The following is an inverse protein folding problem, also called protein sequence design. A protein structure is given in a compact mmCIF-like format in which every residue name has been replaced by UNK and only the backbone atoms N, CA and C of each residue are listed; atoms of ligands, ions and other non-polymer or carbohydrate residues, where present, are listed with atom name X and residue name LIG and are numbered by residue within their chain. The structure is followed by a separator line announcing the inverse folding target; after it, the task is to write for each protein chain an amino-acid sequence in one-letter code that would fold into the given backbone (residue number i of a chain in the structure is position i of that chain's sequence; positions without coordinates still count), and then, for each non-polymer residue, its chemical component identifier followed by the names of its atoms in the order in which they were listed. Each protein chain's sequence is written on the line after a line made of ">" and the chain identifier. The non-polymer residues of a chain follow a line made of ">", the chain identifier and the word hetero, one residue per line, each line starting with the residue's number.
data_IF_208335846833
#
_entry.id   IF_208335846833
#
_cell.length_a   1.000
_cell.length_b   1.000
_cell.length_c   1.000
_cell.angle_alpha   90.00
_cell.angle_beta   90.00
_cell.angle_gamma   90.00
#
_symmetry.space_group_name_H-M   'P 1'
#
loop_
_entity.id
_entity.type
_entity.pdbx_description
1 polymer ?
#
# COMPACT_ATOMS: atom_id res chain seq x y z
N UNK A 1 -1.59 17.60 18.75
CA UNK A 1 -0.24 17.01 18.72
C UNK A 1 -0.62 15.27 17.56
N UNK A 2 0.05 14.94 16.96
CA UNK A 2 0.16 13.70 16.47
C UNK A 2 0.78 13.26 17.81
N UNK A 3 0.03 11.90 18.52
CA UNK A 3 0.85 11.16 19.52
C UNK A 3 1.92 10.08 18.97
N UNK A 4 3.12 9.90 19.43
CA UNK A 4 4.11 8.89 18.71
C UNK A 4 3.57 7.73 18.06
N UNK A 5 2.40 7.09 18.22
CA UNK A 5 1.87 6.24 18.04
C UNK A 5 0.13 6.58 17.35
N UNK A 6 -0.17 7.40 16.92
CA UNK A 6 -0.92 7.50 15.76
C UNK A 6 -0.19 7.18 14.62
N UNK A 7 -1.28 7.14 13.63
CA UNK A 7 -1.13 7.03 11.98
C UNK A 7 -1.40 7.85 11.55
N UNK A 8 -0.35 9.00 11.21
CA UNK A 8 -1.05 9.83 9.76
C UNK A 8 -1.24 9.79 8.23
N UNK A 9 -2.26 9.58 8.16
CA UNK A 9 -2.91 8.50 6.71
C UNK A 9 -2.96 10.15 6.02
N UNK A 10 -1.63 10.37 4.96
CA UNK A 10 -1.72 11.85 4.20
C UNK A 10 -1.73 11.55 2.49
N UNK A 11 -1.78 10.14 2.24
CA UNK A 11 -2.24 9.50 0.87
C UNK A 11 -2.37 8.13 0.79
N UNK A 12 -2.88 7.73 0.01
CA UNK A 12 -2.68 6.26 -0.60
C UNK A 12 -3.03 6.29 -2.22
N UNK A 13 -2.98 4.84 -2.75
CA UNK A 13 -3.96 4.81 -4.39
C UNK A 13 -4.75 3.54 -4.07
N UNK A 14 -5.45 3.49 -4.77
CA UNK A 14 -6.15 1.96 -5.54
C UNK A 14 -6.66 1.61 -6.66
N UNK A 15 -6.29 0.46 -7.15
CA UNK A 15 -7.18 0.12 -8.32
C UNK A 15 -7.80 -1.01 -8.22
N UNK A 16 -9.02 -0.95 -9.76
CA UNK A 16 -9.74 -2.36 -9.40
C UNK A 16 -9.43 -3.06 -10.64
N UNK A 17 -10.34 -4.03 -10.87
CA UNK A 17 -10.58 -4.38 -11.96
C UNK A 17 -12.27 -4.12 -13.41
N UNK A 18 -13.00 -3.17 -12.43
CA UNK A 18 -13.87 -2.26 -12.80
C UNK A 18 -13.76 -1.45 -13.61
N UNK A 19 -13.01 -0.72 -13.22
CA UNK A 19 -12.69 0.79 -13.99
C UNK A 19 -11.39 0.64 -14.87
N UNK A 20 -10.71 0.06 -15.83
CA UNK A 20 -10.04 0.01 -16.48
C UNK A 20 -8.82 0.00 -16.29
N UNK A 21 -8.06 -0.32 -15.09
CA UNK A 21 -7.01 -0.34 -14.91
C UNK A 21 -6.26 0.98 -14.47
N UNK A 22 -6.95 1.86 -14.36
CA UNK A 22 -6.30 3.33 -13.83
C UNK A 22 -6.16 3.55 -12.23
N UNK A 23 -5.14 3.16 -11.94
CA UNK A 23 -4.78 3.88 -10.31
C UNK A 23 -5.40 5.18 -9.84
N UNK A 24 -6.31 5.04 -8.98
CA UNK A 24 -6.83 6.67 -8.37
C UNK A 24 -5.96 6.89 -7.18
N UNK A 25 -5.11 7.72 -7.07
CA UNK A 25 -4.23 8.22 -6.12
C UNK A 25 -5.87 9.20 -5.09
N UNK A 26 -5.32 8.76 -4.05
CA UNK A 26 -6.46 9.28 -2.66
C UNK A 26 -5.13 10.40 -1.99
N UNK A 27 -6.09 11.45 -1.89
CA UNK A 27 -5.31 12.55 -1.53
C UNK A 27 -6.65 13.10 -0.73
N UNK A 28 -6.26 14.20 0.17
CA UNK A 28 -6.99 15.26 1.08
C UNK A 28 -6.65 15.83 2.10
N UNK A 29 -7.15 16.22 2.87
CA UNK A 29 -6.72 17.09 4.17
C UNK A 29 -6.25 15.49 4.73
N UNK A 30 -4.82 15.17 5.71
CA UNK A 30 -4.50 13.92 6.24
C UNK A 30 -5.54 13.73 7.39
N UNK A 31 -5.40 12.53 7.67
CA UNK A 31 -6.20 11.49 8.40
C UNK A 31 -5.19 11.34 9.63
N UNK A 32 -5.67 12.04 11.21
CA UNK A 32 -5.27 10.81 12.13
C UNK A 32 -5.98 9.57 12.48
N UNK A 33 -5.10 8.49 12.28
CA UNK A 33 -5.87 7.22 13.13
C UNK A 33 -5.14 7.03 13.90
N UNK A 34 -5.85 6.98 15.38
CA UNK A 34 -5.53 7.46 17.21
C UNK A 34 -5.64 6.06 17.33
N UNK A 35 -4.45 5.61 18.05
CA UNK A 35 -4.37 4.43 19.12
C UNK A 35 -5.65 3.71 19.53
N UNK A 36 -6.70 5.06 20.11
CA UNK A 36 -7.86 4.35 20.63
C UNK A 36 -8.82 4.29 19.45
N UNK A 37 -8.47 4.45 17.97
CA UNK A 37 -9.56 4.20 17.08
C UNK A 37 -10.32 5.29 16.59
N UNK A 38 -9.98 6.43 17.15
CA UNK A 38 -10.79 7.41 16.23
C UNK A 38 -10.10 7.54 15.41
N UNK A 39 -11.20 8.44 14.15
CA UNK A 39 -10.74 9.43 12.99
C UNK A 39 -10.74 11.31 13.79
N UNK A 40 -9.58 11.14 13.14
CA UNK A 40 -9.07 12.95 13.38
C UNK A 40 -8.95 13.95 11.83
N UNK A 41 -9.62 15.20 11.40
CA UNK A 41 -8.75 15.70 10.67
C UNK A 41 -7.99 16.34 11.23
N UNK A 42 -6.99 15.73 10.27
CA UNK A 42 -5.26 16.49 10.91
C UNK A 42 -5.82 18.54 10.31
N UNK A 43 -5.22 19.02 11.42
CA UNK A 43 -5.61 20.87 11.27
C UNK A 43 -4.21 21.29 10.87
N UNK A 44 -4.54 22.44 10.03
CA UNK A 44 -3.67 22.98 9.69
C UNK A 44 -2.47 23.56 10.19
N UNK A 45 -3.26 24.28 11.51
CA UNK A 45 -2.39 24.95 12.31
C UNK A 45 -0.98 24.20 13.01
N UNK A 46 -1.37 23.00 13.02
CA UNK A 46 -0.30 22.13 13.25
C UNK A 46 0.70 21.89 12.24
N UNK A 47 1.06 22.24 11.08
CA UNK A 47 1.31 21.97 9.57
C UNK A 47 3.07 22.04 10.04
N UNK A 48 3.41 23.80 10.72
CA UNK A 48 4.56 23.96 10.86
C UNK A 48 5.56 22.40 11.71
N UNK A 49 4.88 22.71 12.88
CA UNK A 49 5.33 21.53 13.99
C UNK A 49 5.67 20.15 13.56
N UNK A 50 4.92 19.44 12.61
CA UNK A 50 4.56 18.46 11.90
C UNK A 50 6.04 18.92 10.88
N UNK A 51 6.39 19.21 9.88
CA UNK A 51 7.50 19.55 8.85
C UNK A 51 9.05 19.36 9.74
N UNK A 52 9.37 20.50 10.90
CA UNK A 52 9.90 20.69 11.40
C UNK A 52 10.80 18.94 12.18
N UNK A 53 9.76 18.57 12.34
CA UNK A 53 9.59 16.92 13.40
C UNK A 53 9.95 16.24 11.89
N UNK A 54 9.60 15.94 10.91
CA UNK A 54 9.83 15.41 9.87
C UNK A 54 11.40 15.37 9.38
N UNK A 55 11.76 16.45 9.39
CA UNK A 55 13.36 17.18 8.76
C UNK A 55 14.20 16.47 9.91
N UNK A 56 13.36 16.50 11.19
CA UNK A 56 14.69 16.14 12.05
C UNK A 56 14.65 14.26 12.40
N UNK A 57 13.55 13.89 12.11
CA UNK A 57 13.55 12.23 11.79
C UNK A 57 14.08 11.71 10.72
N UNK A 58 14.04 12.35 9.45
CA UNK A 58 14.50 12.19 7.93
C UNK A 58 15.78 13.00 7.61
N UNK A 59 16.41 13.00 8.16
CA UNK A 59 17.66 14.35 8.30
C UNK A 59 18.26 13.45 7.59
N UNK A 60 18.50 12.80 7.18
CA UNK A 60 19.57 11.44 6.90
C UNK A 60 19.21 10.71 5.66
N UNK A 61 18.07 10.75 4.97
CA UNK A 61 16.86 10.34 3.93
C UNK A 61 16.41 11.28 3.47
N UNK A 62 17.22 12.40 2.45
CA UNK A 62 16.24 13.62 1.53
C UNK A 62 15.79 12.91 0.76
N UNK A 63 16.16 11.44 0.22
CA UNK A 63 15.43 10.90 -0.83
C UNK A 63 13.53 10.45 -0.83
N UNK A 64 13.53 9.88 1.00
CA UNK A 64 12.38 10.17 1.29
C UNK A 64 11.82 11.57 1.69
N UNK A 65 12.37 12.19 2.32
CA UNK A 65 12.07 13.40 2.87
C UNK A 65 11.25 14.19 2.10
N UNK A 66 12.05 14.42 1.22
CA UNK A 66 11.37 15.32 -0.40
C UNK A 66 10.21 15.14 -1.28
N UNK A 67 9.95 13.81 -1.14
CA UNK A 67 8.44 13.47 -1.64
C UNK A 67 7.31 13.62 -0.58
N UNK A 68 7.81 12.95 0.83
CA UNK A 68 6.95 13.35 1.44
C UNK A 68 6.15 14.53 2.06
N UNK A 69 7.07 15.83 2.02
CA UNK A 69 7.19 16.81 2.33
C UNK A 69 6.13 17.74 0.94
N UNK A 70 6.55 17.06 -0.04
CA UNK A 70 5.83 17.30 -1.44
C UNK A 70 4.24 17.15 -0.98
N UNK A 71 3.55 15.53 -1.04
CA UNK A 71 2.55 15.13 -0.91
C UNK A 71 1.73 15.85 0.64
N UNK A 72 2.51 16.11 1.25
CA UNK A 72 2.16 16.70 3.27
C UNK A 72 1.81 18.24 2.53
N UNK A 73 2.26 19.12 1.84
CA UNK A 73 2.37 20.37 1.35
C UNK A 73 1.26 20.18 0.46
N UNK A 74 1.05 19.39 -0.83
CA UNK A 74 -0.21 19.22 -1.60
C UNK A 74 -1.63 19.02 -0.79
N UNK A 75 -1.68 18.10 0.53
CA UNK A 75 -2.75 17.62 0.91
C UNK A 75 -2.82 18.83 2.16
N UNK A 76 -2.00 19.67 2.09
CA UNK A 76 -2.26 20.44 3.50
C UNK A 76 -2.58 21.81 3.25
N UNK A 77 -1.74 22.19 2.16
CA UNK A 77 -1.51 23.76 1.77
C UNK A 77 -2.38 23.89 0.23
N UNK A 78 -1.99 23.42 -0.91
CA UNK A 78 -2.49 23.51 -1.51
C UNK A 78 -4.57 22.91 -1.73
N UNK A 79 -4.44 22.00 -1.48
CA UNK A 79 -5.66 21.26 -1.19
C UNK A 79 -5.82 20.55 -2.39
N UNK A 80 -6.93 19.91 -2.32
CA UNK A 80 -6.74 18.38 -3.64
C UNK A 80 -8.25 18.05 -3.44
N UNK A 81 -8.05 16.88 -4.26
CA UNK A 81 -9.54 15.69 -4.23
C UNK A 81 -9.93 15.25 -3.13
N UNK A 82 -10.87 15.10 -2.43
CA UNK A 82 -11.45 15.33 -1.13
C UNK A 82 -11.54 13.56 -1.12
N UNK A 83 -10.60 12.46 -1.86
CA UNK A 83 -11.36 10.98 -1.96
C UNK A 83 -10.66 10.19 -1.03
N UNK A 84 -9.40 11.10 0.07
CA UNK A 84 -8.85 9.86 0.93
C UNK A 84 -9.97 10.41 2.34
N UNK A 85 -10.64 9.21 2.43
CA UNK A 85 -11.65 8.93 3.49
C UNK A 85 -12.13 8.11 3.53
N UNK A 86 -13.07 7.52 4.25
CA UNK A 86 -13.85 6.47 4.65
C UNK A 86 -15.00 5.99 3.90
N UNK A 87 -15.63 7.64 3.53
CA UNK A 87 -16.75 7.92 2.37
C UNK A 87 -16.59 7.02 0.85
N UNK A 88 -15.52 8.02 0.53
CA UNK A 88 -14.69 7.61 -0.81
C UNK A 88 -14.70 5.52 -0.86
N UNK A 89 -13.62 5.55 -0.19
CA UNK A 89 -13.26 4.25 0.13
C UNK A 89 -14.18 3.08 0.17
N UNK A 90 -15.45 3.70 1.03
CA UNK A 90 -16.76 2.52 0.92
C UNK A 90 -17.38 2.35 -0.57
N UNK A 91 -17.45 4.01 -1.39
CA UNK A 91 -18.26 3.50 -1.99
C UNK A 91 -17.59 3.18 -3.52
N UNK A 92 -16.18 2.94 -3.59
CA UNK A 92 -15.26 2.28 -4.79
C UNK A 92 -15.26 1.06 -4.20
N UNK A 93 -15.27 0.86 -2.95
CA UNK A 93 -14.62 -0.54 -2.74
C UNK A 93 -16.32 -1.65 -3.31
N UNK A 94 -17.68 -0.61 -2.66
CA UNK A 94 -18.80 -1.75 -2.57
C UNK A 94 -19.92 -1.08 -3.71
N UNK A 95 -19.24 -0.48 -5.17
CA UNK A 95 -19.68 -0.24 -5.59
C UNK A 95 -21.11 -0.97 -6.77
N UNK A 96 -20.34 -2.59 -6.36
CA UNK A 96 -21.21 -3.47 -7.06
C UNK A 96 -21.80 -4.37 -5.72
N UNK A 97 -22.57 -4.26 -5.25
CA UNK A 97 -23.40 -4.60 -4.56
C UNK A 97 -23.54 -6.24 -4.10
N UNK A 98 -23.43 -7.01 -5.58
CA UNK A 98 -23.69 -8.62 -5.80
C UNK A 98 -22.32 -8.90 -5.02
N UNK A 99 -21.20 -8.12 -5.25
CA UNK A 99 -19.65 -8.76 -4.48
C UNK A 99 -19.01 -8.45 -3.30
N UNK A 100 -18.39 -8.86 -3.06
CA UNK A 100 -17.26 -8.34 -1.61
C UNK A 100 -16.40 -8.40 -2.21
N UNK A 101 -15.47 -7.48 -2.13
CA UNK A 101 -14.29 -7.03 -2.88
C UNK A 101 -13.49 -8.10 -1.92
N UNK A 102 -12.02 -8.26 -2.74
CA UNK A 102 -10.86 -9.10 -2.31
C UNK A 102 -9.84 -8.08 -2.52
N UNK A 103 -9.34 -7.62 -1.32
CA UNK A 103 -8.38 -6.41 -1.59
C UNK A 103 -6.57 -7.27 -1.58
N UNK A 104 -5.94 -7.15 -1.92
CA UNK A 104 -4.75 -7.46 -2.50
C UNK A 104 -3.74 -6.15 -2.06
N UNK A 105 -2.43 -6.56 -1.01
CA UNK A 105 -1.56 -5.86 -0.91
C UNK A 105 -0.09 -6.00 -1.19
N UNK A 106 1.10 -5.52 -1.23
CA UNK A 106 2.15 -5.90 -0.85
C UNK A 106 2.87 -5.31 0.51
N UNK A 107 2.99 -6.60 0.78
CA UNK A 107 3.39 -6.49 2.90
C UNK A 107 2.60 -5.45 3.31
N UNK A 108 1.70 -6.03 3.26
CA UNK A 108 -0.09 -4.60 3.74
C UNK A 108 -0.20 -4.70 4.81
N UNK A 109 0.42 -5.31 6.38
CA UNK A 109 0.15 -5.27 7.60
C UNK A 109 -0.44 -3.54 7.79
N UNK A 110 0.74 -2.84 7.40
CA UNK A 110 0.14 -1.57 8.00
C UNK A 110 -1.32 -1.17 6.81
N UNK A 111 -1.64 -1.09 5.83
CA UNK A 111 -2.76 -0.71 5.16
C UNK A 111 -3.93 -1.90 6.01
N UNK A 112 -3.90 -2.75 6.12
CA UNK A 112 -4.40 -3.50 6.94
C UNK A 112 -5.11 -3.04 7.94
N UNK A 113 -4.39 -2.44 8.70
CA UNK A 113 -4.61 -2.06 10.26
C UNK A 113 -4.98 -0.71 9.54
N UNK A 114 -4.73 0.20 8.41
CA UNK A 114 -5.31 1.54 8.19
C UNK A 114 -6.43 1.30 8.03
N UNK A 115 -6.94 0.06 7.02
CA UNK A 115 -8.44 0.40 6.34
C UNK A 115 -9.28 -0.50 7.83
N UNK A 116 -8.78 -1.09 8.97
CA UNK A 116 -10.02 -1.50 9.71
C UNK A 116 -9.80 -0.08 10.87
N UNK A 117 -9.00 0.75 10.75
CA UNK A 117 -8.91 2.07 11.75
C UNK A 117 -10.03 3.31 10.99
N UNK A 118 -9.80 3.15 9.50
CA UNK A 118 -11.15 3.69 8.69
C UNK A 118 -12.24 2.76 8.83
N UNK A 119 -13.06 1.63 9.76
CA UNK A 119 -13.94 0.68 9.36
C UNK A 119 -14.27 0.33 8.26
N UNK A 120 -13.44 -0.15 7.40
CA UNK A 120 -14.31 -0.84 5.86
C UNK A 120 -14.12 -1.51 6.13
N UNK A 121 -16.00 -2.11 6.74
CA UNK A 121 -16.02 -3.75 6.86
C UNK A 121 -16.80 -4.10 5.75
N UNK A 122 -16.88 -5.33 5.61
CA UNK A 122 -17.03 -6.16 4.60
C UNK A 122 -16.35 -6.64 3.36
N UNK A 123 -14.84 -6.58 3.46
CA UNK A 123 -14.10 -7.02 2.60
C UNK A 123 -14.30 -8.70 2.62
N UNK A 124 -13.98 -9.30 1.45
CA UNK A 124 -14.83 -10.77 1.36
C UNK A 124 -13.59 -11.44 1.98
N UNK A 125 -11.71 -10.99 1.47
CA UNK A 125 -10.84 -11.91 1.93
C UNK A 125 -9.72 -10.36 1.68
N UNK A 126 -8.69 -10.41 2.61
CA UNK A 126 -7.78 -10.02 2.42
C UNK A 126 -5.75 -10.30 2.20
N UNK A 127 -5.32 -10.27 1.30
CA UNK A 127 -4.10 -11.08 0.67
C UNK A 127 -3.35 -9.90 0.57
N UNK A 128 -1.88 -10.91 0.72
CA UNK A 128 -0.79 -10.07 0.87
C UNK A 128 0.39 -10.67 0.07
N UNK A 129 0.75 -9.92 -0.70
CA UNK A 129 1.87 -10.32 -1.71
C UNK A 129 2.93 -9.90 -0.91
N UNK A 130 4.35 -10.84 -0.76
CA UNK A 130 5.43 -10.62 0.14
C UNK A 130 7.00 -11.43 -0.53
N UNK A 131 7.89 -11.04 -0.89
CA UNK A 131 8.88 -11.83 -0.84
C UNK A 131 9.61 -12.51 0.46
N UNK A 132 10.43 -13.36 0.43
CA UNK A 132 11.07 -14.10 1.47
C UNK A 132 12.48 -14.87 0.75
N UNK A 133 13.45 -14.61 1.37
CA UNK A 133 14.34 -15.56 1.41
C UNK A 133 14.47 -16.70 2.18
N UNK A 134 14.18 -17.99 2.10
CA UNK A 134 14.05 -18.75 3.47
C UNK A 134 15.21 -19.30 4.41
N UNK A 135 16.28 -19.39 3.21
CA UNK A 135 17.08 -19.83 4.01
C UNK A 135 18.76 -18.68 3.97
N UNK A 136 18.45 -17.56 4.09
CA UNK A 136 18.67 -16.44 3.67
C UNK A 136 20.32 -16.24 2.96
N UNK A 137 20.11 -16.87 1.61
CA UNK A 137 21.23 -17.10 1.01
C UNK A 137 20.92 -16.23 -0.22
N UNK A 138 20.10 -15.18 -0.16
CA UNK A 138 19.80 -14.29 -1.09
C UNK A 138 18.97 -15.27 -2.52
N UNK A 139 18.53 -16.06 -2.24
CA UNK A 139 17.43 -16.59 -3.33
C UNK A 139 16.23 -16.28 -2.73
N UNK A 140 14.57 -15.51 -3.31
CA UNK A 140 13.60 -15.27 -2.65
C UNK A 140 12.39 -16.23 -3.58
N UNK A 141 12.26 -16.23 -2.66
CA UNK A 141 10.60 -16.69 -3.27
C UNK A 141 9.60 -15.87 -3.15
N UNK A 142 8.25 -15.45 -3.97
CA UNK A 142 7.25 -14.85 -3.93
C UNK A 142 6.05 -15.11 -3.36
N UNK A 143 5.62 -15.32 -2.40
CA UNK A 143 4.41 -15.55 -1.75
C UNK A 143 3.04 -14.56 -1.85
N UNK A 144 1.79 -15.49 -1.55
CA UNK A 144 0.83 -15.15 -1.88
C UNK A 144 0.06 -15.30 -0.56
N UNK A 145 -0.68 -14.93 0.50
CA UNK A 145 -0.83 -15.22 1.52
C UNK A 145 -2.31 -14.87 1.99
N UNK A 146 -2.99 -15.26 2.56
CA UNK A 146 -4.62 -14.82 3.25
C UNK A 146 -3.94 -14.27 4.72
N UNK A 147 -4.28 -13.28 4.59
CA UNK A 147 -4.20 -12.16 5.79
C UNK A 147 -5.25 -12.64 7.45
N UNK A 148 -6.30 -13.70 7.17
CA UNK A 148 -7.39 -13.58 7.89
C UNK A 148 -6.91 -14.71 8.80
N UNK A 149 -5.86 -16.12 7.81
CA UNK A 149 -6.12 -17.28 8.59
C UNK A 149 -4.24 -17.92 8.18
N UNK A 150 -3.54 -16.62 8.10
CA UNK A 150 -2.10 -16.63 7.61
C UNK A 150 -1.75 -18.02 6.66
N UNK A 151 -2.45 -18.54 5.79
CA UNK A 151 -2.41 -19.62 4.76
C UNK A 151 -1.52 -19.06 3.69
N UNK A 152 -0.68 -19.55 3.45
CA UNK A 152 -0.32 -19.55 2.34
C UNK A 152 -0.79 -20.10 1.24
N UNK A 153 -1.24 -19.44 -0.12
CA UNK A 153 -1.75 -19.87 -1.24
C UNK A 153 -1.25 -20.00 -2.45
N UNK A 154 0.28 -19.54 -2.66
CA UNK A 154 1.23 -19.41 -3.84
C UNK A 154 2.31 -19.35 -3.28
N UNK A 155 3.20 -20.05 -3.38
CA UNK A 155 4.77 -19.88 -3.26
C UNK A 155 5.64 -20.16 -5.01
N UNK A 156 6.71 -19.40 -5.34
CA UNK A 156 7.37 -19.56 -6.38
C UNK A 156 8.70 -19.10 -6.43
N UNK A 157 9.71 -19.78 -6.45
CA UNK A 157 11.36 -19.26 -6.42
C UNK A 157 11.09 -17.51 -7.67
N UNK A 158 11.55 -16.35 -7.51
CA UNK A 158 12.10 -15.11 -8.12
C UNK A 158 13.13 -15.32 -8.58
N UNK A 159 14.01 -15.73 -8.32
CA UNK A 159 15.60 -15.97 -8.31
C UNK A 159 16.40 -15.42 -7.20
N UNK A 160 17.85 -14.68 -7.64
CA UNK A 160 18.97 -14.07 -6.79
C UNK A 160 19.05 -12.61 -6.97
N UNK A 161 19.35 -12.05 -5.83
CA UNK A 161 19.33 -10.67 -5.61
C UNK A 161 19.94 -10.44 -4.65
N UNK A 162 21.48 -9.63 -4.72
CA UNK A 162 22.30 -9.66 -3.20
C UNK A 162 21.81 -8.16 -2.22
N UNK A 163 21.44 -8.68 -1.38
CA UNK A 163 20.47 -7.71 -0.01
C UNK A 163 20.99 -8.75 1.15
N UNK A 164 21.63 -7.55 2.00
CA UNK A 164 21.27 -7.46 3.77
C UNK A 164 20.33 -7.13 3.98
N UNK A 165 19.11 -8.75 3.96
CA UNK A 165 17.78 -8.88 4.65
C UNK A 165 17.17 -9.82 4.11
N UNK A 166 15.99 -10.26 4.60
CA UNK A 166 15.84 -11.52 3.86
C UNK A 166 14.12 -10.55 2.95
N UNK A 167 14.03 -9.99 2.84
CA UNK A 167 12.72 -9.68 2.20
C UNK A 167 12.93 -8.66 1.27
N UNK A 168 12.76 -8.32 -0.03
CA UNK A 168 12.71 -7.68 -1.25
C UNK A 168 11.91 -6.41 -1.14
N UNK A 169 12.49 -5.49 -1.26
CA UNK A 169 11.18 -4.14 -1.20
C UNK A 169 10.20 -4.30 -2.61
N UNK A 170 9.27 -3.60 -3.14
CA UNK A 170 8.12 -3.93 -4.51
C UNK A 170 8.51 -3.52 -5.63
N UNK A 171 9.72 -2.43 -5.68
CA UNK A 171 10.28 -2.66 -6.82
C UNK A 171 11.17 -3.29 -7.47
N UNK A 172 12.59 -4.20 -6.33
CA UNK A 172 13.21 -5.03 -6.50
C UNK A 172 12.78 -6.30 -6.72
N UNK A 173 11.54 -6.96 -6.24
CA UNK A 173 10.68 -7.96 -6.85
C UNK A 173 10.22 -7.81 -8.09
N UNK A 174 9.82 -6.97 -8.19
CA UNK A 174 9.40 -6.73 -9.75
C UNK A 174 10.11 -6.80 -10.65
N UNK A 175 11.31 -6.10 -10.04
CA UNK A 175 12.30 -5.89 -11.25
C UNK A 175 12.80 -7.89 -11.35
N UNK A 176 12.69 -8.34 -10.49
CA UNK A 176 12.88 -9.94 -11.00
C UNK A 176 11.73 -10.67 -11.29
N UNK A 177 10.78 -10.55 -11.30
CA UNK A 177 9.87 -11.17 -12.21
C UNK A 177 8.89 -10.55 -13.56
N UNK A 178 9.34 -9.07 -13.49
CA UNK A 178 8.52 -8.40 -14.59
C UNK A 178 9.38 -8.21 -15.25
N UNK A 179 9.79 -8.56 -17.09
CA UNK A 179 10.70 -8.33 -17.82
C UNK A 179 10.08 -6.84 -18.34
N UNK A 180 9.23 -6.41 -18.41
CA UNK A 180 8.47 -5.06 -18.89
C UNK A 180 9.02 -3.66 -17.79
N UNK A 181 9.76 -2.81 -18.84
CA UNK A 181 10.00 -1.92 -18.36
C UNK A 181 8.67 -0.90 -17.87
N UNK A 182 8.27 -0.56 -16.54
CA UNK A 182 7.37 0.67 -16.17
C UNK A 182 7.96 2.04 -16.21
N UNK A 183 7.46 3.01 -16.70
CA UNK A 183 7.56 4.59 -16.29
C UNK A 183 6.96 4.38 -15.30
N UNK A 184 8.45 3.65 -14.33
CA UNK A 184 8.11 4.75 -13.00
C UNK A 184 8.66 6.08 -12.57
N UNK A 185 7.72 7.21 -12.40
CA UNK A 185 7.72 8.03 -12.35
C UNK A 185 8.81 8.72 -11.09
N UNK A 186 8.15 8.07 -9.94
CA UNK A 186 9.17 8.24 -8.44
C UNK A 186 8.93 7.34 -7.40
N UNK A 187 10.23 7.15 -6.93
CA UNK A 187 10.12 5.93 -5.69
C UNK A 187 9.13 6.89 -4.87
N UNK A 188 7.80 6.21 -3.93
CA UNK A 188 6.97 6.62 -3.25
C UNK A 188 5.90 7.65 -3.46
N UNK A 189 6.07 7.03 -4.36
CA UNK A 189 4.33 7.82 -5.27
C UNK A 189 3.77 6.23 -5.02
N UNK A 190 2.61 6.55 -4.00
CA UNK A 190 1.28 5.64 -4.02
C UNK A 190 0.79 4.77 -5.35
N UNK A 191 0.72 5.36 -6.14
CA UNK A 191 -0.05 4.94 -7.68
C UNK A 191 0.74 4.34 -8.39
N UNK A 192 2.17 4.40 -8.65
CA UNK A 192 3.29 3.38 -8.50
C UNK A 192 3.00 2.50 -8.01
N UNK A 193 2.90 1.93 -6.79
CA UNK A 193 3.42 1.08 -5.70
C UNK A 193 1.56 0.18 -6.22
N UNK A 194 0.59 0.50 -6.44
CA UNK A 194 -0.72 0.01 -6.66
C UNK A 194 -0.35 -0.39 -8.18
N UNK A 195 0.43 0.28 -9.10
CA UNK A 195 0.76 -0.67 -10.71
C UNK A 195 1.77 -1.33 -9.90
N UNK A 196 2.63 -1.84 -9.45
CA UNK A 196 3.72 -2.87 -9.74
C UNK A 196 3.31 -4.16 -8.51
N UNK A 197 2.65 -4.08 -7.38
CA UNK A 197 1.95 -4.84 -7.32
C UNK A 197 1.00 -5.58 -7.61
N UNK A 198 -0.07 -4.55 -8.35
CA UNK A 198 -1.12 -5.58 -9.47
C UNK A 198 -0.14 -6.02 -10.59
N UNK A 199 0.72 -5.55 -11.57
CA UNK A 199 1.86 -6.07 -12.39
C UNK A 199 2.60 -7.43 -11.70
N UNK A 200 2.63 -7.67 -10.24
CA UNK A 200 2.83 -8.86 -9.69
C UNK A 200 1.46 -9.75 -9.29
N UNK A 201 1.09 -9.03 -9.08
CA UNK A 201 -0.15 -10.06 -8.76
C UNK A 201 -0.87 -10.39 -9.99
N UNK A 202 -1.10 -9.94 -11.26
CA UNK A 202 -1.48 -10.78 -12.32
C UNK A 202 -0.34 -11.73 -13.00
N UNK A 203 0.60 -11.46 -12.27
CA UNK A 203 1.93 -12.80 -13.12
C UNK A 203 1.31 -14.00 -11.69
N UNK A 204 1.32 -14.27 -10.63
CA UNK A 204 0.90 -15.08 -9.72
C UNK A 204 -0.39 -15.59 -10.06
N UNK A 205 -1.65 -14.99 -10.72
CA UNK A 205 -2.77 -15.55 -10.41
C UNK A 205 -2.91 -16.20 -12.17
N UNK A 206 -2.01 -15.62 -13.39
CA UNK A 206 -1.77 -16.55 -14.50
C UNK A 206 -1.27 -17.78 -14.12
N UNK A 207 -0.15 -17.99 -13.27
CA UNK A 207 0.59 -18.90 -12.68
C UNK A 207 -0.65 -20.09 -11.68
N UNK A 208 -1.59 -19.50 -11.27
CA UNK A 208 -2.04 -20.15 -10.57
C UNK A 208 -3.15 -21.35 -11.48
N UNK A 209 -3.53 -22.23 -11.18
CA UNK A 209 -4.06 -23.28 -12.24
C UNK A 209 -5.53 -22.63 -11.73
N UNK A 210 -6.39 -22.42 -12.92
CA UNK A 210 -7.93 -21.88 -12.29
C UNK A 210 -8.87 -23.00 -11.04
N UNK A 211 -8.47 -24.21 -10.61
CA UNK A 211 -9.17 -24.55 -9.86
C UNK A 211 -8.97 -24.37 -8.45
N UNK A 212 -7.50 -23.08 -8.49
CA UNK A 212 -6.97 -23.66 -6.85
C UNK A 212 -8.03 -22.17 -5.91
N UNK A 213 -8.18 -20.55 -6.53
CA UNK A 213 -8.52 -19.70 -6.39
C UNK A 213 -10.62 -19.49 -5.48
N UNK A 214 -10.93 -20.57 -5.97
CA UNK A 214 -12.56 -20.52 -6.36
C UNK A 214 -12.91 -21.80 -4.93
N UNK A 215 -12.12 -22.22 -4.47
CA UNK A 215 -12.45 -23.66 -3.45
C UNK A 215 -11.91 -22.26 -1.73
#
# INVERSE_FOLDING_TARGET
>A
MVNKKDILLVSGAICNNLNKHTPIKLEGRPIILTEEGKLQIFHPRNYEGLLKHLKMIFRKKPDVLTPLLGQLHQSVVVGGNRNLGTTFLNHYMFSDRNRKPVVVFWNGDMDRKILKKLRINNIKRMLNITTYSDNNDNYFSLKLINMDNNKLLYSRDIGYKIKNGRMLNLKEAHDLVCIKRHEISHCHDPVTDVDLTRCIFNIIVSNIKPIKLYK
#
